data_IF_605993084001
#
_entry.id   IF_605993084001
#
_cell.length_a   1.000
_cell.length_b   1.000
_cell.length_c   1.000
_cell.angle_alpha   90.00
_cell.angle_beta   90.00
_cell.angle_gamma   90.00
#
_symmetry.space_group_name_H-M   'P 1'
#
loop_
_entity.id
_entity.type
_entity.pdbx_description
1 polymer ?
#
# COMPACT_ATOMS: atom_id res chain seq x y z
N UNK A 1 -21.81 -26.31 15.92
CA UNK A 1 -21.08 -25.99 14.62
C UNK A 1 -21.40 -24.36 14.71
N UNK A 2 -20.28 -23.95 15.41
CA UNK A 2 -20.38 -22.41 15.94
C UNK A 2 -18.73 -22.51 16.50
N UNK A 3 -17.80 -21.83 15.72
CA UNK A 3 -16.45 -21.52 15.93
C UNK A 3 -15.66 -21.05 14.57
N UNK A 4 -15.83 -20.12 13.81
CA UNK A 4 -14.85 -20.19 12.99
C UNK A 4 -14.95 -18.79 12.72
N UNK A 5 -15.47 -17.22 13.30
CA UNK A 5 -15.58 -16.31 13.80
C UNK A 5 -14.75 -15.02 14.02
N UNK A 6 -13.89 -15.67 14.81
CA UNK A 6 -12.75 -14.56 15.78
C UNK A 6 -11.71 -14.72 15.42
N UNK A 7 -11.33 -14.38 14.64
CA UNK A 7 -10.18 -14.49 13.44
C UNK A 7 -9.72 -12.56 12.65
N UNK A 8 -10.48 -11.76 13.43
CA UNK A 8 -10.04 -10.67 12.62
C UNK A 8 -10.17 -9.43 13.49
N UNK A 9 -10.42 -9.58 15.16
CA UNK A 9 -9.92 -8.47 16.03
C UNK A 9 -8.88 -8.37 16.83
N UNK A 10 -7.41 -7.81 16.00
CA UNK A 10 -6.63 -7.09 16.18
C UNK A 10 -5.57 -6.69 15.37
N UNK A 11 -6.12 -5.68 14.50
CA UNK A 11 -5.33 -4.53 13.68
C UNK A 11 -5.92 -3.66 14.72
N UNK A 12 -4.87 -3.14 15.64
CA UNK A 12 -5.00 -2.07 16.60
C UNK A 12 -5.19 -0.81 15.37
N UNK A 13 -6.46 -0.23 14.88
CA UNK A 13 -6.54 0.84 14.30
C UNK A 13 -6.71 1.70 15.35
N UNK A 14 -5.70 2.40 15.74
CA UNK A 14 -5.28 3.81 16.48
C UNK A 14 -5.59 4.89 15.84
N UNK A 15 -6.31 5.58 15.91
CA UNK A 15 -6.45 6.72 15.14
C UNK A 15 -6.14 7.81 14.07
N UNK A 16 -5.70 6.94 12.96
CA UNK A 16 -5.41 7.56 11.57
C UNK A 16 -6.97 7.37 11.15
N UNK A 17 -6.77 8.62 10.84
CA UNK A 17 -8.52 8.07 9.79
C UNK A 17 -8.06 7.73 8.52
N UNK A 18 -9.25 6.71 8.61
CA UNK A 18 -9.15 5.90 6.77
C UNK A 18 -8.89 6.81 5.87
N UNK A 19 -7.56 7.57 5.77
CA UNK A 19 -7.16 8.27 4.61
C UNK A 19 -7.64 7.49 3.17
N UNK A 20 -9.10 8.07 2.27
CA UNK A 20 -9.48 7.22 1.29
C UNK A 20 -8.99 7.28 0.22
N UNK A 21 -7.48 7.33 0.00
CA UNK A 21 -6.70 7.68 -0.87
C UNK A 21 -5.32 6.88 -0.51
N UNK A 22 -5.72 5.64 0.34
CA UNK A 22 -4.69 4.76 0.73
C UNK A 22 -4.47 3.49 -0.27
N UNK A 23 -3.33 2.85 -0.67
CA UNK A 23 -3.46 1.20 -1.22
C UNK A 23 -2.10 0.60 -0.21
N UNK A 24 -3.07 -0.56 -0.04
CA UNK A 24 -1.75 -1.51 0.76
C UNK A 24 -2.00 -2.65 -0.47
N UNK A 25 -0.10 -3.19 -1.03
CA UNK A 25 -0.02 -4.26 -1.94
C UNK A 25 0.31 -5.03 -0.66
N UNK A 26 -0.64 -6.23 -0.98
CA UNK A 26 -0.08 -7.33 -0.37
C UNK A 26 0.13 -8.30 -1.54
N UNK A 27 0.65 -9.97 -0.96
CA UNK A 27 0.90 -10.41 -1.99
C UNK A 27 0.02 -11.05 -2.90
N UNK A 28 0.54 -11.54 -3.85
CA UNK A 28 0.25 -12.02 -5.29
C UNK A 28 -1.05 -12.65 -5.96
N UNK A 29 -2.41 -12.19 -4.99
CA UNK A 29 -3.59 -12.97 -6.02
C UNK A 29 -4.19 -11.40 -6.66
N UNK A 30 -3.93 -10.34 -6.56
CA UNK A 30 -4.17 -9.67 -7.72
C UNK A 30 -3.14 -8.84 -8.88
N UNK A 31 -3.64 -8.72 -10.09
CA UNK A 31 -2.74 -8.33 -11.16
C UNK A 31 -1.93 -7.28 -10.57
N UNK A 32 -0.49 -6.86 -11.49
CA UNK A 32 -0.18 -5.40 -11.19
C UNK A 32 -1.21 -4.40 -11.91
N UNK A 33 -1.54 -5.02 -12.90
CA UNK A 33 -2.94 -3.38 -13.37
C UNK A 33 -3.76 -2.93 -12.31
N UNK A 34 -4.16 -4.21 -11.85
CA UNK A 34 -5.10 -3.92 -10.97
C UNK A 34 -4.78 -2.65 -9.56
N UNK A 35 -3.54 -2.60 -9.54
CA UNK A 35 -2.89 -1.49 -8.56
C UNK A 35 -2.69 -0.36 -9.05
N UNK A 36 -2.21 -0.07 -10.56
CA UNK A 36 -1.92 0.30 -11.47
C UNK A 36 -3.43 1.57 -11.97
N UNK A 37 -4.68 0.83 -11.89
CA UNK A 37 -5.76 1.33 -12.53
C UNK A 37 -6.78 1.57 -11.17
N UNK A 38 -6.08 1.18 -10.02
CA UNK A 38 -6.48 1.91 -8.39
C UNK A 38 -6.12 3.27 -8.07
N UNK A 39 -4.93 3.25 -8.58
CA UNK A 39 -3.94 4.62 -8.16
C UNK A 39 -4.72 5.73 -9.10
N UNK A 40 -4.48 4.96 -10.20
CA UNK A 40 -5.21 6.47 -11.11
C UNK A 40 -6.58 6.50 -10.94
N UNK A 41 -7.65 6.12 -10.38
CA UNK A 41 -8.86 6.23 -9.49
C UNK A 41 -8.79 7.22 -8.74
N UNK A 42 -7.82 6.84 -7.84
CA UNK A 42 -7.70 7.39 -6.17
C UNK A 42 -7.47 8.94 -6.11
N UNK A 43 -6.41 8.70 -7.17
CA UNK A 43 -5.53 10.48 -8.35
C UNK A 43 -6.20 11.05 -9.05
N UNK A 44 -7.65 10.52 -9.40
CA UNK A 44 -8.31 11.56 -9.85
C UNK A 44 -9.39 12.00 -8.80
N UNK A 45 -9.55 11.21 -8.04
CA UNK A 45 -10.58 11.31 -6.80
C UNK A 45 -10.29 12.46 -5.84
N UNK A 46 -9.31 12.62 -5.30
CA UNK A 46 -8.24 13.02 -4.36
C UNK A 46 -6.72 14.01 -4.30
N UNK A 47 -6.54 14.05 -6.02
CA UNK A 47 -5.65 14.47 -6.94
C UNK A 47 -4.15 13.79 -5.73
N UNK A 48 -3.96 12.97 -4.78
CA UNK A 48 -2.96 12.45 -4.63
C UNK A 48 -3.49 10.63 -3.98
N UNK A 49 -2.10 9.75 -3.72
CA UNK A 49 -2.36 8.72 -3.93
C UNK A 49 -0.82 7.82 -2.64
N UNK A 50 -1.59 7.25 -1.93
CA UNK A 50 -0.25 6.97 -0.94
C UNK A 50 -0.28 5.19 -1.09
N UNK A 51 0.58 4.75 -1.80
CA UNK A 51 0.79 3.05 -1.99
C UNK A 51 1.72 2.67 -0.54
N UNK A 52 1.25 1.65 -0.54
CA UNK A 52 2.16 0.93 0.56
C UNK A 52 2.59 -0.43 0.85
N UNK A 53 3.76 -1.20 0.83
CA UNK A 53 3.84 -2.76 1.50
C UNK A 53 4.58 -3.07 1.80
N UNK A 54 4.81 -4.15 2.38
CA UNK A 54 5.76 -5.20 3.22
C UNK A 54 6.71 -6.11 2.22
N UNK A 55 7.54 -6.26 2.62
CA UNK A 55 8.80 -7.14 2.16
C UNK A 55 8.46 -7.78 0.62
N UNK A 56 8.50 -8.85 0.21
CA UNK A 56 8.03 -8.97 -1.36
C UNK A 56 7.12 -8.14 -1.70
N UNK A 57 5.88 -7.75 -1.72
CA UNK A 57 4.87 -6.32 -2.02
C UNK A 57 5.58 -5.39 -2.81
N UNK A 58 6.98 -5.07 -1.56
CA UNK A 58 7.45 -4.11 -2.39
C UNK A 58 7.75 -3.23 -3.78
N UNK A 59 8.48 -5.03 -4.70
CA UNK A 59 8.68 -4.61 -5.54
C UNK A 59 6.93 -3.89 -6.58
N UNK A 60 6.28 -5.17 -6.23
CA UNK A 60 4.71 -4.09 -7.12
C UNK A 60 4.80 -3.08 -6.76
N UNK A 61 4.68 -2.13 -5.41
CA UNK A 61 4.42 -1.24 -5.48
C UNK A 61 5.79 -0.11 -5.89
N UNK A 62 6.63 -0.73 -6.20
CA UNK A 62 8.25 0.19 -7.32
C UNK A 62 7.36 0.39 -8.41
N UNK A 63 7.40 -1.02 -9.39
CA UNK A 63 6.69 -0.80 -10.88
C UNK A 63 5.14 -0.23 -10.65
N UNK A 64 4.47 -0.38 -10.30
CA UNK A 64 3.63 0.56 -9.91
C UNK A 64 3.82 1.92 -10.03
N UNK A 65 4.71 2.80 -9.41
CA UNK A 65 4.88 3.99 -9.26
C UNK A 65 5.75 4.23 -10.63
N UNK A 66 6.52 3.63 -11.09
CA UNK A 66 7.39 3.79 -12.03
C UNK A 66 6.56 3.91 -13.02
N UNK A 67 5.08 3.22 -13.17
CA UNK A 67 4.48 2.65 -14.74
C UNK A 67 3.74 3.88 -14.39
N UNK A 68 3.46 4.91 -13.52
CA UNK A 68 2.72 5.65 -13.56
C UNK A 68 3.28 7.26 -13.66
N UNK A 69 4.54 7.00 -13.50
CA UNK A 69 5.18 8.30 -13.85
C UNK A 69 6.60 8.55 -15.65
N UNK A 70 6.23 7.18 -15.56
CA UNK A 70 7.11 7.21 -16.99
C UNK A 70 6.40 7.61 -17.76
N UNK A 71 4.28 7.07 -17.86
CA UNK A 71 3.95 7.70 -18.49
C UNK A 71 3.55 8.77 -18.33
N UNK A 72 3.30 10.24 -17.54
CA UNK A 72 3.16 10.87 -17.39
C UNK A 72 2.15 11.31 -16.74
N UNK A 73 1.78 10.56 -16.63
CA UNK A 73 0.29 9.86 -15.30
C UNK A 73 0.29 10.78 -13.99
N UNK A 74 1.50 11.03 -12.87
CA UNK A 74 1.58 11.06 -12.03
C UNK A 74 3.40 11.83 -11.64
N UNK A 75 3.62 12.35 -10.37
CA UNK A 75 4.79 12.87 -9.89
C UNK A 75 4.85 12.10 -8.62
N UNK A 76 6.43 11.43 -7.94
CA UNK A 76 6.27 11.42 -7.07
C UNK A 76 6.43 12.55 -5.76
N UNK A 77 5.95 12.97 -4.24
CA UNK A 77 5.74 13.72 -3.75
C UNK A 77 6.48 13.26 -2.46
N UNK A 78 7.07 12.03 -2.02
CA UNK A 78 7.48 11.57 -0.74
C UNK A 78 7.74 10.09 -1.47
N UNK A 79 8.84 9.67 -0.63
CA UNK A 79 9.37 7.80 -0.71
C UNK A 79 9.54 7.95 0.62
N UNK A 80 9.38 7.11 1.09
CA UNK A 80 9.95 6.97 2.96
C UNK A 80 9.77 4.73 3.08
N UNK A 81 10.86 4.64 3.28
CA UNK A 81 11.22 3.18 3.89
C UNK A 81 11.45 3.03 5.30
N UNK A 82 10.99 2.09 6.24
CA UNK A 82 11.24 1.67 7.18
C UNK A 82 11.16 0.12 7.69
N UNK A 83 11.16 -0.10 8.99
CA UNK A 83 11.03 -1.43 9.25
C UNK A 83 10.35 -1.57 10.36
N UNK A 84 9.29 -2.50 10.25
CA UNK A 84 8.12 -3.08 11.00
C UNK A 84 8.26 -4.41 11.87
N UNK A 85 7.42 -3.91 12.94
CA UNK A 85 7.63 -5.20 13.24
C UNK A 85 6.02 -6.42 13.53
N UNK A 86 6.28 -7.35 12.36
CA UNK A 86 5.20 -8.09 12.57
C UNK A 86 4.73 -9.56 13.77
N UNK A 87 3.73 -9.00 14.02
CA UNK A 87 3.44 -10.35 15.04
C UNK A 87 3.48 -11.43 13.63
N UNK A 88 3.84 -12.59 14.20
CA UNK A 88 3.74 -13.76 13.49
C UNK A 88 3.70 -15.01 14.56
N UNK A 89 2.18 -15.23 14.53
CA UNK A 89 1.64 -16.03 15.35
C UNK A 89 2.31 -17.38 15.42
N UNK A 90 2.76 -18.07 14.25
CA UNK A 90 3.70 -19.40 13.74
C UNK A 90 5.00 -19.45 14.13
N UNK A 91 5.85 -18.19 14.54
CA UNK A 91 6.90 -18.35 15.09
C UNK A 91 7.16 -17.77 16.90
N UNK A 92 6.18 -17.31 17.65
CA UNK A 92 6.39 -17.10 19.18
C UNK A 92 6.90 -15.60 19.40
N UNK A 93 7.86 -15.13 17.75
CA UNK A 93 8.47 -13.63 18.52
C UNK A 93 7.75 -12.81 17.01
N UNK A 94 7.29 -11.32 17.26
CA UNK A 94 7.62 -10.68 16.24
C UNK A 94 8.79 -10.99 15.18
N UNK A 95 8.64 -10.70 13.80
CA UNK A 95 9.85 -10.51 12.62
C UNK A 95 9.46 -9.26 12.32
N UNK A 96 10.64 -8.95 11.81
CA UNK A 96 11.11 -7.42 10.77
C UNK A 96 11.10 -7.72 9.99
N UNK A 97 9.83 -6.52 9.46
CA UNK A 97 9.68 -6.71 7.97
C UNK A 97 10.39 -5.24 7.25
N UNK A 98 10.46 -4.88 6.16
CA UNK A 98 10.42 -3.97 5.24
C UNK A 98 9.33 -3.16 5.24
N UNK A 99 9.02 -1.58 4.75
CA UNK A 99 8.09 -1.29 4.83
C UNK A 99 8.09 -0.25 3.87
N UNK A 100 7.76 -0.04 2.73
CA UNK A 100 7.19 1.49 1.59
C UNK A 100 6.18 1.71 2.00
N UNK A 101 6.16 3.03 1.71
CA UNK A 101 5.23 4.50 1.28
C UNK A 101 5.76 5.29 0.67
N UNK A 102 5.00 5.17 -0.39
CA UNK A 102 5.06 6.25 -1.60
C UNK A 102 3.69 6.68 -2.00
N UNK A 103 4.12 8.16 -2.20
CA UNK A 103 2.95 8.95 -1.94
C UNK A 103 2.99 9.52 -3.42
N UNK A 104 2.21 9.65 -4.19
CA UNK A 104 2.16 9.99 -5.68
C UNK A 104 0.93 11.25 -5.75
N UNK A 105 1.13 12.52 -6.54
CA UNK A 105 0.23 12.94 -7.15
C UNK A 105 -0.01 13.31 -8.46
N UNK A 106 -1.55 13.61 -9.01
CA UNK A 106 -1.87 13.39 -10.59
C UNK A 106 -0.85 14.91 -11.09
N UNK A 107 -0.59 14.26 -12.70
CA UNK A 107 0.40 15.35 -12.91
C UNK A 107 -0.76 16.00 -13.85
N UNK A 108 -0.84 17.26 -14.02
CA UNK A 108 -1.62 18.68 -14.44
C UNK A 108 -0.75 19.36 -15.14
N UNK A 109 -0.65 19.34 -16.39
CA UNK A 109 -0.31 20.50 -17.09
C UNK A 109 -0.51 21.78 -16.85
N UNK A 110 0.26 22.67 -16.88
CA UNK A 110 -0.41 23.95 -16.06
C UNK A 110 -0.53 24.37 -17.43
#
# INVERSE_FOLDING_TARGET
>A
MEEIVEGVNSINLSSDSFKKNRIQVSNTKKPLFFYVNLAKRYMQQHDEVELSALGMAIATVVTVAEILKNNGLAVEKKIATSTVDIKDDSRGRPVQKAKVRITLCIFKIK
#
